data_IF_521520893786
#
_entry.id   IF_521520893786
#
_cell.length_a   1.000
_cell.length_b   1.000
_cell.length_c   1.000
_cell.angle_alpha   90.00
_cell.angle_beta   90.00
_cell.angle_gamma   90.00
#
_symmetry.space_group_name_H-M   'P 1'
#
loop_
_entity.id
_entity.type
_entity.pdbx_description
1 polymer ?
#
# COMPACT_ATOMS: atom_id res chain seq x y z
N UNK A 1 -29.03 -21.92 23.84
CA UNK A 1 -28.71 -21.59 22.70
C UNK A 1 -29.41 -20.74 22.06
N UNK A 2 -29.26 -19.76 21.97
CA UNK A 2 -30.37 -18.87 21.08
C UNK A 2 -30.34 -18.74 19.87
N UNK A 3 -31.28 -19.63 19.05
CA UNK A 3 -31.05 -19.80 17.23
C UNK A 3 -31.10 -17.98 16.81
N UNK A 4 -30.33 -17.74 15.86
CA UNK A 4 -30.44 -17.08 15.27
C UNK A 4 -31.65 -16.70 14.34
N UNK A 5 -32.39 -15.18 14.14
CA UNK A 5 -33.11 -15.06 13.00
C UNK A 5 -32.84 -15.29 11.49
N UNK A 6 -33.80 -15.27 10.98
CA UNK A 6 -33.79 -15.55 9.07
C UNK A 6 -33.31 -14.04 8.63
N UNK A 7 -33.10 -13.10 9.07
CA UNK A 7 -32.31 -11.82 8.51
C UNK A 7 -30.99 -12.02 9.64
N UNK A 8 -30.87 -12.12 10.21
CA UNK A 8 -29.29 -12.06 10.74
C UNK A 8 -28.37 -13.49 9.99
N UNK A 9 -29.25 -14.49 9.79
CA UNK A 9 -28.42 -15.66 8.80
C UNK A 9 -28.29 -15.03 7.51
N UNK A 10 -28.77 -14.12 6.80
CA UNK A 10 -28.67 -13.60 5.44
C UNK A 10 -27.92 -12.65 5.72
N UNK A 11 -27.88 -11.66 6.64
CA UNK A 11 -26.89 -10.46 6.97
C UNK A 11 -25.70 -11.20 6.89
N UNK A 12 -25.46 -11.89 8.05
CA UNK A 12 -23.90 -12.15 8.28
C UNK A 12 -23.33 -13.31 6.67
N UNK A 13 -24.00 -13.59 5.94
CA UNK A 13 -23.75 -14.24 4.76
C UNK A 13 -23.31 -13.16 3.56
N UNK A 14 -24.36 -12.07 3.79
CA UNK A 14 -23.94 -10.73 2.65
C UNK A 14 -22.84 -9.73 3.13
N UNK A 15 -22.48 -9.95 4.62
CA UNK A 15 -22.07 -9.30 4.78
C UNK A 15 -20.39 -9.56 4.86
N UNK A 16 -20.17 -11.11 5.14
CA UNK A 16 -18.93 -12.06 4.48
C UNK A 16 -18.77 -11.62 3.06
N UNK A 17 -19.78 -11.74 1.87
CA UNK A 17 -19.40 -12.03 1.00
C UNK A 17 -18.99 -10.29 0.10
N UNK A 18 -19.28 -9.41 0.78
CA UNK A 18 -19.04 -7.82 0.98
C UNK A 18 -17.26 -7.33 1.30
N UNK A 19 -17.11 -8.18 2.66
CA UNK A 19 -16.18 -8.43 2.94
C UNK A 19 -15.16 -8.56 1.96
N UNK A 20 -14.95 -9.86 1.50
CA UNK A 20 -14.30 -10.46 0.30
C UNK A 20 -14.29 -9.75 -0.98
N UNK A 21 -15.25 -8.74 -1.34
CA UNK A 21 -15.29 -7.82 -2.62
C UNK A 21 -14.29 -6.93 -1.99
N UNK A 22 -14.27 -6.44 -0.74
CA UNK A 22 -14.00 -5.42 -0.03
C UNK A 22 -11.98 -5.82 0.01
N UNK A 23 -11.62 -6.75 0.32
CA UNK A 23 -10.35 -7.10 0.17
C UNK A 23 -10.04 -7.36 -1.37
N UNK A 24 -10.75 -7.48 -2.10
CA UNK A 24 -10.20 -7.93 -3.56
C UNK A 24 -10.08 -6.55 -3.84
N UNK A 25 -10.47 -5.29 -3.76
CA UNK A 25 -10.68 -3.95 -4.44
C UNK A 25 -9.22 -3.18 -3.64
N UNK A 26 -8.55 -3.69 -2.39
CA UNK A 26 -7.94 -3.33 -1.43
C UNK A 26 -6.36 -3.89 -1.53
N UNK A 27 -6.13 -4.85 -2.25
CA UNK A 27 -4.87 -5.56 -2.74
C UNK A 27 -4.28 -4.65 -3.88
N UNK A 28 -4.58 -4.47 -4.56
CA UNK A 28 -3.31 -3.52 -5.30
C UNK A 28 -3.45 -2.26 -4.78
N UNK A 29 -4.02 -1.52 -3.51
CA UNK A 29 -3.86 -0.46 -2.88
C UNK A 29 -2.85 -0.52 -1.47
N UNK A 30 -2.51 -1.68 -1.11
CA UNK A 30 -1.80 -2.24 0.03
C UNK A 30 -0.40 -1.90 -0.32
N UNK A 31 0.76 -0.71 0.71
CA UNK A 31 1.67 -0.21 0.62
C UNK A 31 2.71 -0.93 0.47
N UNK A 32 3.77 -1.41 -0.13
CA UNK A 32 5.07 -2.67 -0.43
C UNK A 32 5.62 -2.53 -0.16
N UNK A 33 6.94 -2.90 0.29
CA UNK A 33 8.17 -2.51 0.49
C UNK A 33 9.03 -2.37 -0.55
N UNK A 34 8.44 -3.29 -2.14
CA UNK A 34 8.89 -3.10 -3.16
C UNK A 34 9.01 -1.78 -4.06
N UNK A 35 7.98 -1.00 -3.56
CA UNK A 35 7.57 0.58 -3.92
C UNK A 35 8.47 1.67 -3.29
N UNK A 36 8.96 0.96 -1.95
CA UNK A 36 10.19 1.95 -1.24
C UNK A 36 11.52 1.77 -1.68
N UNK A 37 11.39 0.39 -2.41
CA UNK A 37 13.01 0.12 -2.68
C UNK A 37 12.69 0.76 -3.84
N UNK A 38 12.00 0.76 -4.96
CA UNK A 38 12.12 1.59 -5.83
C UNK A 38 13.15 2.99 -6.05
N UNK A 39 11.48 3.18 -5.17
CA UNK A 39 12.21 5.15 -4.74
C UNK A 39 13.29 5.35 -4.54
N UNK A 40 14.16 4.40 -3.62
CA UNK A 40 15.50 4.74 -3.25
C UNK A 40 16.30 4.06 -4.12
N UNK A 41 16.36 3.27 -5.24
CA UNK A 41 16.93 3.49 -6.28
C UNK A 41 17.05 4.46 -7.27
N UNK A 42 16.08 5.38 -7.63
CA UNK A 42 15.43 6.17 -8.18
C UNK A 42 16.20 7.15 -7.53
N UNK A 43 16.04 7.65 -6.34
CA UNK A 43 17.44 8.68 -6.08
C UNK A 43 18.10 8.98 -5.44
N UNK A 44 18.69 7.27 -5.67
CA UNK A 44 20.14 7.06 -5.72
C UNK A 44 20.58 7.16 -7.14
N UNK A 45 20.32 6.94 -8.12
CA UNK A 45 20.51 7.10 -9.43
C UNK A 45 20.69 8.44 -9.36
N UNK A 46 19.71 9.01 -9.31
CA UNK A 46 19.20 10.90 -9.19
C UNK A 46 20.52 11.43 -8.85
N UNK A 47 21.14 10.94 -7.76
CA UNK A 47 22.26 11.78 -6.93
C UNK A 47 23.46 11.58 -7.79
N UNK A 48 23.70 10.56 -8.16
CA UNK A 48 24.68 10.16 -9.27
C UNK A 48 24.51 10.76 -10.68
N UNK A 49 23.39 10.98 -11.70
CA UNK A 49 22.89 11.51 -12.29
C UNK A 49 23.53 13.11 -12.20
N UNK A 50 22.95 13.58 -11.59
CA UNK A 50 23.31 15.25 -10.80
C UNK A 50 24.46 15.33 -10.67
N UNK A 51 25.41 14.35 -9.96
CA UNK A 51 27.27 14.91 -9.99
C UNK A 51 27.75 14.86 -10.67
N UNK A 52 27.42 13.52 -12.07
CA UNK A 52 27.82 12.99 -13.09
C UNK A 52 27.52 14.56 -14.07
N UNK A 53 27.31 14.71 -13.91
CA UNK A 53 26.10 16.29 -14.90
C UNK A 53 27.15 17.58 -14.86
N UNK A 54 27.27 17.66 -13.49
CA UNK A 54 27.69 18.37 -13.13
C UNK A 54 29.91 18.75 -12.88
N UNK A 55 30.02 17.62 -13.15
CA UNK A 55 31.50 17.03 -13.24
C UNK A 55 32.07 16.63 -14.63
N UNK A 56 31.35 15.87 -15.54
CA UNK A 56 31.54 15.26 -16.69
C UNK A 56 31.31 16.17 -17.69
N UNK A 57 32.51 16.91 -18.35
CA UNK A 57 32.31 17.63 -19.94
C UNK A 57 31.98 16.87 -21.04
N UNK A 58 31.83 15.59 -20.99
CA UNK A 58 31.89 14.37 -21.80
C UNK A 58 30.37 14.41 -21.72
N UNK A 59 29.29 14.48 -20.49
CA UNK A 59 28.25 13.77 -20.89
C UNK A 59 27.51 13.52 -21.27
N UNK A 60 26.62 12.20 -21.90
CA UNK A 60 25.77 11.66 -22.81
C UNK A 60 24.36 11.25 -21.69
N UNK A 61 23.91 11.80 -22.04
CA UNK A 61 22.32 11.70 -21.56
C UNK A 61 21.86 10.04 -21.42
N UNK A 62 21.93 9.99 -22.93
CA UNK A 62 21.37 8.92 -23.65
C UNK A 62 21.79 7.63 -23.29
N UNK A 63 23.23 7.44 -23.19
CA UNK A 63 24.49 6.23 -22.45
C UNK A 63 24.12 6.13 -21.16
N UNK A 64 23.78 6.97 -20.75
CA UNK A 64 23.47 6.94 -19.27
C UNK A 64 21.75 6.11 -18.76
N UNK A 65 20.98 6.79 -20.00
CA UNK A 65 19.68 6.26 -19.87
C UNK A 65 19.78 4.73 -19.91
N UNK A 66 20.60 4.30 -20.67
CA UNK A 66 20.09 2.90 -21.29
C UNK A 66 20.84 2.06 -20.28
N UNK A 67 22.27 2.17 -19.59
CA UNK A 67 22.73 1.31 -18.11
C UNK A 67 21.32 1.62 -17.13
N UNK A 68 20.80 2.40 -16.68
CA UNK A 68 20.08 2.83 -15.91
C UNK A 68 18.80 1.48 -15.97
N UNK A 69 18.21 1.59 -17.36
CA UNK A 69 17.41 0.43 -18.08
C UNK A 69 18.02 -1.13 -17.77
N UNK A 70 19.27 -1.02 -18.19
CA UNK A 70 20.30 -2.96 -17.99
C UNK A 70 20.22 -2.73 -15.99
N UNK A 71 20.39 -2.08 -15.48
CA UNK A 71 20.40 -1.57 -14.23
C UNK A 71 19.23 -2.05 -13.16
N UNK A 72 18.05 -1.70 -13.90
CA UNK A 72 16.78 -1.79 -13.65
C UNK A 72 16.58 -3.59 -13.80
N UNK A 73 17.01 -4.11 -14.93
CA UNK A 73 16.25 -5.35 -15.26
C UNK A 73 17.50 -5.84 -14.38
N UNK A 74 18.26 -5.81 -14.04
CA UNK A 74 19.18 -6.50 -13.11
C UNK A 74 18.54 -6.72 -11.64
N UNK A 75 18.20 -5.41 -11.31
CA UNK A 75 17.53 -5.24 -9.97
C UNK A 75 16.16 -6.36 -9.70
N UNK A 76 15.63 -6.49 -11.07
CA UNK A 76 14.31 -7.14 -11.20
C UNK A 76 14.63 -8.62 -10.52
N UNK A 77 16.03 -9.06 -10.69
CA UNK A 77 16.34 -10.49 -9.94
C UNK A 77 16.66 -10.43 -8.33
N UNK A 78 16.87 -9.20 -7.81
CA UNK A 78 17.25 -8.90 -6.23
C UNK A 78 15.85 -8.30 -5.48
N UNK A 79 15.14 -9.09 -4.92
CA UNK A 79 14.06 -8.32 -4.48
C UNK A 79 14.06 -7.06 -3.06
N UNK A 80 15.18 -6.72 -3.05
CA UNK A 80 15.70 -6.03 -1.39
C UNK A 80 16.43 -5.06 -1.57
N UNK A 81 17.22 -4.81 -3.31
CA UNK A 81 17.88 -4.17 -3.68
C UNK A 81 19.24 -3.53 -2.85
N UNK A 82 19.16 -4.48 -1.84
CA UNK A 82 20.68 -4.14 -1.02
C UNK A 82 22.01 -3.87 -1.71
N UNK A 83 21.91 -5.38 -2.86
CA UNK A 83 22.91 -5.09 -3.45
C UNK A 83 23.05 -4.15 -4.43
N UNK A 84 22.23 -3.78 -5.38
CA UNK A 84 22.79 -2.91 -6.06
C UNK A 84 22.71 -1.18 -5.01
N UNK A 85 22.32 -1.13 -4.20
CA UNK A 85 22.68 0.02 -3.49
C UNK A 85 24.28 -0.04 -3.54
N UNK A 86 24.26 -1.22 -2.29
CA UNK A 86 25.75 -1.77 -2.21
C UNK A 86 27.01 -1.00 -3.17
N UNK A 87 26.46 -1.58 -4.41
CA UNK A 87 27.48 -2.02 -5.44
C UNK A 87 27.50 0.08 -5.82
N UNK A 88 26.73 0.59 -5.94
CA UNK A 88 26.65 1.87 -6.28
C UNK A 88 27.65 2.85 -4.95
N UNK A 89 27.01 2.40 -3.57
CA UNK A 89 27.79 2.74 -2.52
C UNK A 89 29.55 2.66 -2.78
N UNK A 90 29.53 1.49 -2.62
CA UNK A 90 31.01 1.07 -3.35
C UNK A 90 31.96 2.13 -4.15
N UNK A 91 30.83 2.49 -5.39
CA UNK A 91 31.59 2.53 -6.76
C UNK A 91 31.77 4.23 -6.56
N UNK A 92 30.51 4.77 -6.21
CA UNK A 92 30.31 6.21 -6.02
C UNK A 92 30.21 6.87 -4.49
N UNK A 93 30.17 6.59 -3.36
CA UNK A 93 29.92 6.42 -2.11
C UNK A 93 31.18 7.79 -1.23
N UNK A 94 32.51 7.50 -2.64
CA UNK A 94 33.24 8.47 -2.41
C UNK A 94 33.28 10.14 -3.07
N UNK A 95 32.31 10.29 -3.54
CA UNK A 95 32.20 11.66 -4.44
C UNK A 95 30.78 12.19 -4.48
N UNK A 96 29.56 10.80 -4.20
CA UNK A 96 28.11 11.37 -3.94
C UNK A 96 28.23 11.01 -2.75
N UNK A 97 27.26 11.82 -1.60
CA UNK A 97 26.80 11.77 -0.85
C UNK A 97 25.12 10.98 -0.57
N UNK A 98 25.32 9.59 0.23
CA UNK A 98 24.01 8.98 0.05
C UNK A 98 23.12 9.16 0.95
N UNK A 99 23.64 9.73 2.26
CA UNK A 99 23.02 10.23 3.74
C UNK A 99 21.48 10.55 3.26
N UNK A 100 21.96 11.27 2.64
CA UNK A 100 20.02 12.08 2.29
C UNK A 100 19.26 10.78 1.91
N UNK A 101 19.54 10.11 1.01
CA UNK A 101 19.16 8.58 0.27
C UNK A 101 18.57 7.66 1.47
N UNK A 102 19.66 7.65 2.22
CA UNK A 102 19.34 6.38 3.71
C UNK A 102 18.58 7.36 4.22
N UNK A 103 18.67 8.40 4.74
CA UNK A 103 17.78 8.98 5.45
C UNK A 103 16.12 9.12 5.12
N UNK A 104 16.10 9.44 4.28
CA UNK A 104 14.59 9.30 3.36
C UNK A 104 14.03 7.52 3.65
N UNK A 105 14.70 6.68 3.07
CA UNK A 105 14.92 5.31 2.62
C UNK A 105 14.14 4.64 4.00
N UNK A 106 15.06 4.94 5.01
CA UNK A 106 14.70 5.11 6.70
C UNK A 106 13.30 5.41 7.29
N UNK A 107 12.98 6.95 7.15
CA UNK A 107 12.12 7.22 7.39
C UNK A 107 10.52 6.77 6.72
N UNK A 108 10.85 6.29 5.60
CA UNK A 108 9.64 5.62 4.34
C UNK A 108 9.55 4.00 5.27
N UNK A 109 10.40 3.03 5.40
CA UNK A 109 10.10 1.96 6.08
C UNK A 109 10.06 2.44 7.44
N UNK A 110 9.86 3.09 8.25
CA UNK A 110 9.56 2.81 9.93
C UNK A 110 7.88 3.70 9.30
N UNK A 111 8.05 4.10 8.57
CA UNK A 111 6.33 4.91 8.34
C UNK A 111 6.09 3.88 7.41
N UNK A 112 6.44 2.76 6.76
CA UNK A 112 5.77 1.51 6.50
C UNK A 112 4.59 0.95 6.75
N UNK A 113 5.11 0.55 8.30
CA UNK A 113 3.80 0.02 9.43
C UNK A 113 2.98 0.66 9.61
N UNK A 114 3.21 2.31 9.89
CA UNK A 114 1.70 3.21 10.04
C UNK A 114 0.89 3.33 8.61
N UNK A 115 1.69 3.17 7.36
CA UNK A 115 0.93 3.66 6.46
C UNK A 115 -0.33 2.04 6.00
N UNK A 116 0.73 0.89 6.45
CA UNK A 116 0.09 -0.50 6.54
C UNK A 116 -0.90 -0.39 7.72
N UNK A 117 -0.94 -0.15 8.66
CA UNK A 117 -1.56 0.36 9.45
C UNK A 117 -3.09 0.71 9.48
N UNK A 118 -2.93 2.29 8.69
CA UNK A 118 -3.66 3.11 8.52
C UNK A 118 -4.30 2.41 6.87
N UNK A 119 -4.16 1.78 6.04
CA UNK A 119 -4.69 1.25 4.90
C UNK A 119 -5.78 0.15 5.41
N UNK A 120 -5.12 -0.40 6.40
CA UNK A 120 -6.14 -1.53 6.98
C UNK A 120 -7.02 -1.15 7.97
N UNK A 121 -6.89 0.21 8.27
CA UNK A 121 -7.66 0.66 9.18
C UNK A 121 -9.00 0.90 8.22
N UNK A 122 -8.34 1.85 7.19
CA UNK A 122 -9.34 2.61 6.11
C UNK A 122 -10.32 1.11 5.15
N UNK A 123 -9.46 0.23 5.27
CA UNK A 123 -9.83 -1.20 4.73
C UNK A 123 -11.31 -1.71 5.53
N UNK A 124 -11.04 -1.89 7.05
CA UNK A 124 -11.92 -2.46 7.83
C UNK A 124 -13.42 -1.22 8.15
N UNK A 125 -13.21 -0.25 7.55
CA UNK A 125 -14.34 0.84 8.12
C UNK A 125 -15.16 1.02 6.64
N UNK A 126 -14.39 0.87 5.77
CA UNK A 126 -14.71 0.64 4.19
C UNK A 126 -15.76 -0.46 4.24
N UNK A 127 -15.89 -1.59 5.05
CA UNK A 127 -16.39 -2.68 5.13
C UNK A 127 -17.53 -2.38 6.01
N UNK A 128 -16.67 -2.18 7.25
CA UNK A 128 -17.89 -2.26 8.36
C UNK A 128 -18.93 -1.20 8.63
N UNK A 129 -18.62 -0.02 8.00
CA UNK A 129 -19.83 0.70 7.74
C UNK A 129 -20.78 0.81 7.02
N UNK A 130 -20.74 0.47 5.81
CA UNK A 130 -21.99 -0.33 5.41
C UNK A 130 -22.73 -1.01 5.60
N UNK A 131 -21.70 -2.20 6.24
CA UNK A 131 -22.54 -3.51 6.71
C UNK A 131 -23.28 -3.36 8.21
N UNK A 132 -23.21 -2.04 8.91
CA UNK A 132 -23.47 -1.97 10.35
C UNK A 132 -24.57 -1.09 9.52
N UNK A 133 -25.16 0.01 8.89
CA UNK A 133 -25.68 0.55 8.67
C UNK A 133 -27.04 -0.48 7.51
N UNK A 134 -26.74 -1.31 7.19
CA UNK A 134 -27.80 -1.82 6.56
C UNK A 134 -28.78 -3.25 7.72
N UNK A 135 -27.89 -3.12 8.43
CA UNK A 135 -28.23 -3.70 9.74
C UNK A 135 -29.29 -2.86 10.97
N UNK A 136 -28.96 -1.79 10.88
CA UNK A 136 -29.87 -1.01 11.66
C UNK A 136 -31.02 -0.70 10.77
N UNK A 137 -30.89 -0.51 9.23
CA UNK A 137 -31.62 -0.61 8.56
C UNK A 137 -33.00 -1.48 8.66
N UNK A 138 -32.58 -2.89 8.55
CA UNK A 138 -33.26 -3.50 8.41
C UNK A 138 -33.77 -4.02 10.21
N UNK A 139 -33.07 -3.27 11.12
CA UNK A 139 -33.62 -3.65 12.86
C UNK A 139 -34.76 -2.18 12.81
N UNK A 140 -34.97 -1.45 12.00
CA UNK A 140 -36.10 -0.57 12.17
C UNK A 140 -37.12 -0.87 11.64
N UNK A 141 -37.09 -1.44 10.00
CA UNK A 141 -38.45 -1.66 9.01
C UNK A 141 -39.01 -3.10 10.51
N UNK A 142 -38.16 -3.84 11.08
CA UNK A 142 -38.49 -4.69 11.68
C UNK A 142 -39.54 -4.69 12.89
N UNK A 143 -38.72 -3.48 13.34
CA UNK A 143 -39.27 -2.16 14.63
C UNK A 143 -40.43 -1.80 14.52
N UNK A 144 -40.95 -0.85 13.36
CA UNK A 144 -42.13 -0.30 12.50
C UNK A 144 -43.05 -1.90 12.81
N UNK A 145 -42.84 -3.08 11.41
CA UNK A 145 -43.73 -3.87 11.23
C UNK A 145 -44.13 -4.17 12.43
N UNK A 146 -43.24 -5.07 13.84
CA UNK A 146 -43.69 -5.46 14.86
C UNK A 146 -44.71 -4.25 16.01
N UNK A 147 -44.28 -3.13 15.55
CA UNK A 147 -45.41 -1.43 16.45
C UNK A 147 -46.34 -1.90 15.77
N UNK A 148 -46.76 -1.98 14.28
CA UNK A 148 -48.26 -2.27 13.54
C UNK A 148 -48.70 -3.48 13.77
N UNK A 149 -48.27 -4.35 14.12
CA UNK A 149 -48.94 -5.97 14.51
C UNK A 149 -49.64 -5.68 16.26
N UNK A 150 -49.32 -4.94 17.03
CA UNK A 150 -49.67 -5.07 18.15
C UNK A 150 -51.04 -4.19 18.37
N UNK A 151 -51.71 -3.98 17.36
CA UNK A 151 -52.78 -3.21 17.78
C UNK A 151 -54.13 -3.67 17.16
N UNK A 152 -54.00 -5.18 16.92
CA UNK A 152 -55.16 -6.17 16.63
C UNK A 152 -55.03 -7.28 17.78
N UNK A 153 -55.94 -6.05 19.26
CA UNK A 153 -56.59 -7.06 20.16
C UNK A 153 -58.02 -6.27 20.75
#
# INVERSE_FOLDING_TARGET
>A
MTRLNGWQRMWVVLSALYFLLVIFIAIPIFPTQKDIVITRLANATDAIYVYRKANDANFDELDELSKFDDFVDEYHEDQTGDKSIKVMQETWGSKVDFSDVETEYRQQIDALLMDQAKSIGVTLLAWFIPVVAVYLLGFGVAWIASGFRGNRS
#
